data_IF_199368686697
#
_entry.id   IF_199368686697
#
_cell.length_a   1.000
_cell.length_b   1.000
_cell.length_c   1.000
_cell.angle_alpha   90.00
_cell.angle_beta   90.00
_cell.angle_gamma   90.00
#
_symmetry.space_group_name_H-M   'P 1'
#
loop_
_entity.id
_entity.type
_entity.pdbx_description
1 polymer ?
#
# COMPACT_ATOMS: atom_id res chain seq x y z
N UNK A 1 59.33 4.59 13.40
CA UNK A 1 59.20 3.90 12.26
C UNK A 1 58.06 2.65 12.54
N UNK A 2 56.92 3.07 11.54
CA UNK A 2 55.72 2.13 10.42
C UNK A 2 55.59 1.05 11.93
N UNK A 3 53.41 1.68 12.23
CA UNK A 3 52.52 0.36 12.50
C UNK A 3 51.55 0.88 11.09
N UNK A 4 51.62 0.54 10.51
CA UNK A 4 50.96 0.29 9.55
C UNK A 4 49.38 -0.49 10.25
N UNK A 5 48.42 0.59 10.86
CA UNK A 5 47.25 0.04 11.04
C UNK A 5 46.31 -0.61 9.83
N UNK A 6 46.00 -1.73 10.11
CA UNK A 6 45.05 -2.32 8.83
C UNK A 6 43.70 -1.74 9.08
N UNK A 7 42.87 -0.75 8.11
CA UNK A 7 41.65 -0.81 7.57
C UNK A 7 40.91 -1.59 7.66
N UNK A 8 40.73 -2.58 8.13
CA UNK A 8 39.44 -3.98 7.57
C UNK A 8 38.15 -2.85 7.00
N UNK A 9 37.81 -2.73 6.06
CA UNK A 9 36.85 -2.01 5.09
C UNK A 9 35.24 -3.35 5.84
N UNK A 10 35.36 -3.48 6.54
CA UNK A 10 34.08 -4.66 6.79
C UNK A 10 33.26 -4.04 6.49
N UNK A 11 32.74 -4.14 5.21
CA UNK A 11 31.90 -4.16 4.06
C UNK A 11 30.56 -5.21 4.79
N UNK A 12 30.17 -4.85 5.79
CA UNK A 12 29.27 -6.34 6.42
C UNK A 12 27.78 -5.62 5.52
N UNK A 13 27.74 -6.42 4.34
CA UNK A 13 26.90 -6.55 2.95
C UNK A 13 25.61 -5.87 3.71
N UNK A 14 25.47 -5.06 2.93
CA UNK A 14 24.41 -3.83 2.53
C UNK A 14 23.06 -4.93 2.79
N UNK A 15 22.21 -6.15 3.02
CA UNK A 15 21.23 -6.45 3.03
C UNK A 15 20.22 -5.51 2.84
N UNK A 16 20.07 -5.02 1.39
CA UNK A 16 18.76 -4.01 1.17
C UNK A 16 17.38 -5.23 1.34
N UNK A 17 17.17 -5.45 2.66
CA UNK A 17 16.04 -6.17 2.68
C UNK A 17 15.16 -4.87 2.23
N UNK A 18 14.04 -5.49 1.23
CA UNK A 18 13.13 -4.51 0.54
C UNK A 18 11.73 -4.21 1.75
N UNK A 19 12.41 -2.75 1.77
CA UNK A 19 10.98 -2.17 3.19
C UNK A 19 9.57 -2.82 2.60
N UNK A 20 8.87 -4.08 2.88
CA UNK A 20 7.50 -4.23 2.12
C UNK A 20 6.79 -2.67 3.51
N UNK A 21 6.60 -1.89 2.48
CA UNK A 21 5.17 -0.91 3.51
C UNK A 21 3.79 -1.19 3.29
N UNK A 22 3.59 -2.13 3.79
CA UNK A 22 2.18 -2.71 4.08
C UNK A 22 1.49 -1.84 4.80
N UNK A 23 0.35 -1.12 4.21
CA UNK A 23 -0.21 -0.15 4.76
C UNK A 23 -1.43 -0.45 5.48
N UNK A 24 -1.61 -1.71 6.11
CA UNK A 24 -2.43 -2.42 7.16
C UNK A 24 -1.59 -3.48 7.67
N UNK A 25 -1.63 -4.36 8.97
CA UNK A 25 -1.20 -5.13 9.42
C UNK A 25 -2.71 -6.29 9.39
N UNK A 26 -2.52 -7.47 9.08
CA UNK A 26 -4.05 -9.04 8.97
C UNK A 26 -4.17 -8.49 10.25
N UNK A 27 -5.74 -8.56 10.36
CA UNK A 27 -6.61 -8.44 11.26
C UNK A 27 -6.92 -7.19 11.66
N UNK A 28 -6.36 -6.25 10.52
CA UNK A 28 -6.44 -4.85 11.22
C UNK A 28 -7.11 -3.70 9.81
N UNK A 29 -7.92 -2.88 9.72
CA UNK A 29 -8.37 -1.90 9.29
C UNK A 29 -7.75 -1.34 8.14
N UNK A 30 -7.56 -0.88 7.02
CA UNK A 30 -7.41 -0.22 6.08
C UNK A 30 -7.94 0.99 5.34
N UNK A 31 -6.96 2.12 6.03
CA UNK A 31 -7.37 3.85 5.33
C UNK A 31 -6.39 4.24 4.33
N UNK A 32 -6.39 4.32 3.24
CA UNK A 32 -4.90 4.87 2.56
C UNK A 32 -5.73 5.73 1.39
N UNK A 33 -5.08 6.83 1.25
CA UNK A 33 -5.27 7.85 0.55
C UNK A 33 -4.24 8.40 -0.41
N UNK A 34 -3.97 8.62 -1.92
CA UNK A 34 -3.05 9.23 -2.43
C UNK A 34 -3.04 10.53 -1.77
N UNK A 35 -2.06 11.78 -2.17
CA UNK A 35 -2.10 13.00 -2.46
C UNK A 35 -3.57 13.39 -2.87
N UNK A 36 -3.63 15.00 -2.74
CA UNK A 36 -5.17 15.16 -3.75
C UNK A 36 -4.51 15.47 -5.18
N UNK A 37 -3.65 15.29 -5.56
CA UNK A 37 -2.80 15.96 -6.86
C UNK A 37 -2.84 14.21 -7.99
N UNK A 38 -2.56 12.83 -7.09
CA UNK A 38 -2.34 11.93 -7.15
C UNK A 38 -3.54 10.92 -7.41
N UNK A 39 -3.34 9.57 -8.32
CA UNK A 39 -4.60 8.75 -8.24
C UNK A 39 -3.49 7.23 -7.56
N UNK A 40 -4.28 6.07 -7.34
CA UNK A 40 -3.81 5.00 -7.14
C UNK A 40 -2.69 4.50 -8.42
N UNK A 41 -2.12 4.06 -8.54
CA UNK A 41 -0.99 3.48 -9.93
C UNK A 41 -0.65 2.08 -9.75
N UNK A 42 -0.90 1.83 -8.72
CA UNK A 42 -0.44 -0.11 -8.58
C UNK A 42 -1.31 -0.18 -6.75
N UNK A 43 -1.41 -1.62 -7.38
CA UNK A 43 -2.21 -2.44 -5.76
C UNK A 43 -1.63 -3.61 -5.97
N UNK A 44 -0.70 -4.23 -5.00
CA UNK A 44 -0.24 -5.21 -3.95
C UNK A 44 -0.72 -5.39 -2.97
N UNK A 45 -1.61 -6.86 -3.16
CA UNK A 45 -1.74 -7.50 -1.75
C UNK A 45 -1.29 -8.89 -1.60
N UNK A 46 -1.31 -9.15 -0.30
CA UNK A 46 -0.58 -10.73 0.04
C UNK A 46 -1.64 -11.33 0.93
N UNK A 47 -2.31 -12.06 0.70
CA UNK A 47 -3.41 -13.11 1.37
C UNK A 47 -2.78 -14.11 2.26
N UNK A 48 -3.27 -14.27 3.09
CA UNK A 48 -2.54 -15.63 4.30
C UNK A 48 -3.74 -16.65 4.69
N UNK A 49 -3.36 -17.55 4.19
CA UNK A 49 -4.71 -18.70 4.57
C UNK A 49 -4.80 -18.82 5.36
N UNK A 50 -4.27 -18.61 6.71
CA UNK A 50 -4.33 -19.09 7.97
C UNK A 50 -4.96 -18.36 8.87
N UNK A 51 -5.25 -17.07 8.26
CA UNK A 51 -5.94 -15.73 8.64
C UNK A 51 -6.92 -15.37 8.32
N UNK A 52 -7.01 -15.72 6.75
CA UNK A 52 -7.81 -15.74 5.64
C UNK A 52 -8.42 -14.05 5.55
N UNK A 53 -7.19 -13.49 5.66
CA UNK A 53 -7.26 -11.89 5.44
C UNK A 53 -5.65 -11.35 4.52
N UNK A 54 -5.62 -10.17 4.18
CA UNK A 54 -5.16 -9.65 3.41
C UNK A 54 -4.29 -8.42 3.88
N UNK A 55 -2.72 -8.21 3.68
CA UNK A 55 -2.59 -7.21 4.11
C UNK A 55 -2.04 -6.21 2.26
N UNK A 56 -2.34 -4.81 2.37
CA UNK A 56 -2.43 -4.11 1.40
C UNK A 56 -1.43 -3.53 1.06
N UNK A 57 -0.98 -2.98 -0.01
CA UNK A 57 0.08 -1.82 -0.53
C UNK A 57 -0.11 -1.38 -1.84
N UNK A 58 0.21 0.29 -1.96
CA UNK A 58 -0.58 1.34 -2.97
C UNK A 58 0.83 1.81 -3.52
N UNK A 59 0.90 2.22 -4.64
CA UNK A 59 2.01 3.39 -5.23
C UNK A 59 0.85 4.16 -5.88
N UNK A 60 1.36 5.90 -5.84
CA UNK A 60 0.14 6.51 -6.20
C UNK A 60 1.00 7.20 -7.03
N UNK A 61 0.39 8.06 -8.11
CA UNK A 61 1.28 8.56 -9.33
C UNK A 61 0.44 10.36 -9.77
N UNK A 62 0.98 11.06 -9.79
CA UNK A 62 0.47 12.43 -10.08
C UNK A 62 -0.65 12.47 -11.65
N UNK A 63 -1.59 12.58 -11.56
CA UNK A 63 -2.57 12.18 -12.16
C UNK A 63 -3.53 13.68 -12.59
N UNK A 64 -3.14 14.84 -11.83
CA UNK A 64 -3.97 16.16 -12.27
C UNK A 64 -2.35 16.99 -11.52
N UNK A 65 -2.46 18.21 -12.50
CA UNK A 65 -1.98 19.40 -12.35
C UNK A 65 -2.32 20.17 -11.19
N UNK A 66 -3.21 20.37 -10.74
CA UNK A 66 -4.16 20.89 -9.24
C UNK A 66 -4.91 20.06 -8.41
N UNK A 67 -4.83 20.41 -7.31
CA UNK A 67 -5.56 19.39 -6.36
C UNK A 67 -7.51 19.18 -6.93
N UNK A 68 -7.29 17.80 -6.81
CA UNK A 68 -8.73 17.30 -7.13
C UNK A 68 -9.35 17.14 -5.57
N UNK A 69 -11.00 17.11 -5.46
CA UNK A 69 -11.79 16.31 -4.47
C UNK A 69 -11.75 15.25 -4.97
N UNK A 70 -11.26 14.29 -3.52
CA UNK A 70 -11.82 13.19 -3.62
C UNK A 70 -13.39 12.71 -2.55
N UNK A 71 -13.88 11.76 -2.64
CA UNK A 71 -15.17 11.48 -2.33
C UNK A 71 -15.26 9.78 -1.72
N UNK A 72 -15.45 9.46 -0.59
CA UNK A 72 -15.35 7.87 -0.91
C UNK A 72 -16.71 7.51 -1.11
N UNK A 73 -17.04 6.26 -1.83
CA UNK A 73 -18.43 5.57 -2.10
C UNK A 73 -18.73 5.21 -0.89
N UNK A 74 -20.02 4.65 -0.87
CA UNK A 74 -20.98 4.13 -0.33
C UNK A 74 -19.62 2.61 -0.20
N UNK A 75 -20.30 1.57 0.70
CA UNK A 75 -19.77 0.50 1.32
C UNK A 75 -19.91 -0.37 -0.37
N UNK A 76 -18.82 -0.71 -0.64
CA UNK A 76 -18.75 -1.83 -1.89
C UNK A 76 -19.07 -3.33 -2.27
N UNK A 77 -19.25 -3.72 -0.86
CA UNK A 77 -19.22 -5.12 -0.82
C UNK A 77 -19.50 -5.09 1.08
N UNK A 78 -20.15 -7.01 1.10
CA UNK A 78 -20.46 -6.74 2.79
C UNK A 78 -19.26 -8.06 2.64
N UNK A 79 -19.53 -7.99 4.13
CA UNK A 79 -18.08 -9.03 4.72
C UNK A 79 -18.11 -10.73 4.09
N UNK A 80 -16.94 -10.71 3.83
CA UNK A 80 -16.61 -12.55 3.20
C UNK A 80 -17.23 -11.93 1.40
N UNK A 81 -17.56 -11.32 1.49
CA UNK A 81 -18.13 -10.87 -0.33
C UNK A 81 -16.34 -10.39 -0.93
N UNK A 82 -16.69 -10.55 -2.54
CA UNK A 82 -15.73 -9.94 -3.29
C UNK A 82 -15.66 -8.38 -3.67
N UNK A 83 -14.93 -7.78 -3.71
CA UNK A 83 -14.92 -6.60 -3.46
C UNK A 83 -14.35 -6.01 -5.17
N UNK A 84 -15.42 -5.84 -5.86
CA UNK A 84 -15.84 -5.20 -7.08
C UNK A 84 -16.49 -3.65 -7.45
N UNK A 85 -15.20 -3.01 -8.00
CA UNK A 85 -15.58 -1.34 -7.78
C UNK A 85 -15.55 -0.85 -9.69
N UNK A 86 -16.21 -0.18 -10.13
CA UNK A 86 -15.70 0.30 -11.21
C UNK A 86 -16.00 1.76 -11.07
N UNK A 87 -15.20 2.93 -11.42
CA UNK A 87 -15.47 4.39 -11.47
C UNK A 87 -16.04 4.97 -12.93
N UNK A 88 -17.31 5.68 -12.14
CA UNK A 88 -17.76 6.32 -13.20
C UNK A 88 -17.17 7.08 -13.99
N UNK A 89 -17.63 7.04 -15.39
CA UNK A 89 -17.00 8.17 -15.88
C UNK A 89 -16.49 8.94 -15.95
N UNK A 90 -15.16 9.89 -15.91
CA UNK A 90 -14.04 10.77 -15.61
C UNK A 90 -13.74 11.14 -14.04
N UNK A 91 -13.63 9.82 -13.86
CA UNK A 91 -13.51 9.70 -12.07
C UNK A 91 -11.93 8.88 -12.18
N UNK A 92 -11.94 8.72 -10.92
CA UNK A 92 -10.21 8.38 -10.94
C UNK A 92 -10.34 7.59 -9.28
N UNK A 93 -9.70 6.71 -9.02
CA UNK A 93 -9.65 5.83 -7.81
C UNK A 93 -8.22 6.84 -6.85
N UNK A 94 -8.25 7.32 -6.08
CA UNK A 94 -7.32 7.84 -4.90
C UNK A 94 -7.10 7.23 -3.74
N UNK A 95 -7.59 6.00 -3.75
CA UNK A 95 -8.16 5.68 -2.30
C UNK A 95 -8.61 4.52 -1.88
N UNK A 96 -7.97 3.64 -0.63
CA UNK A 96 -9.38 2.52 -0.58
C UNK A 96 -9.19 2.01 0.90
N UNK A 97 -10.28 1.70 1.50
CA UNK A 97 -10.64 1.31 2.85
C UNK A 97 -11.59 0.23 3.27
N UNK A 98 -10.62 -0.60 4.12
CA UNK A 98 -11.45 -1.66 4.43
C UNK A 98 -11.80 -1.78 5.98
N UNK A 99 -13.20 -1.88 6.29
CA UNK A 99 -13.80 -1.80 7.74
C UNK A 99 -13.60 -2.83 8.18
N UNK A 100 -13.42 -3.93 7.51
CA UNK A 100 -13.24 -5.76 8.09
C UNK A 100 -11.97 -5.86 8.31
N UNK A 101 -11.79 -6.99 9.44
CA UNK A 101 -10.75 -7.60 9.78
C UNK A 101 -10.36 -9.07 9.29
N UNK A 102 -11.13 -9.50 8.09
CA UNK A 102 -11.13 -10.26 7.28
C UNK A 102 -11.28 -10.01 5.75
N UNK A 103 -10.19 -10.45 4.50
CA UNK A 103 -10.76 -10.27 3.24
C UNK A 103 -10.09 -11.37 2.70
N UNK A 104 -11.13 -12.25 2.00
CA UNK A 104 -11.33 -13.44 1.60
C UNK A 104 -10.27 -13.05 -0.04
#
# INVERSE_FOLDING_TARGET
MNKINFVVFLIAGLQVAGIEMWQNDYDQRLYYTCSGRDSISMITSKHDNGREDRVWDFSCKQSFDSFSECFWSPYVNWFDEESTFSCPSNYIISGNGKLSTKTI
#
